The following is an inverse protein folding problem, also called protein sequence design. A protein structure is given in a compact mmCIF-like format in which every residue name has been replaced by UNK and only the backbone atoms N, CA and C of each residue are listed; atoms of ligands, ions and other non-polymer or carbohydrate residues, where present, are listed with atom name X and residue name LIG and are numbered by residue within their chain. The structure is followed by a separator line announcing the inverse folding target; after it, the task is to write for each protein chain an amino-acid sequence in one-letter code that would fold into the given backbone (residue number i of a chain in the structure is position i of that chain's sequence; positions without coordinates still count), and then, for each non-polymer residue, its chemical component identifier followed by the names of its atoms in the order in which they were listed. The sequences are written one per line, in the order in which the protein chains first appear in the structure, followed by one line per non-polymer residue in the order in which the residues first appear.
data_IF_261118288590
#
_entry.id   IF_261118288590
#
_cell.length_a   1.000
_cell.length_b   1.000
_cell.length_c   1.000
_cell.angle_alpha   90.00
_cell.angle_beta   90.00
_cell.angle_gamma   90.00
#
_symmetry.space_group_name_H-M   'P 1'
#
loop_
_entity.id
_entity.type
_entity.pdbx_description
1 polymer ?
#
# COMPACT_ATOMS: atom_id res chain seq x y z
N UNK A 1 -2.05 -9.39 11.54
CA UNK A 1 -0.97 -8.76 10.79
C UNK A 1 -2.02 -7.46 10.07
N UNK A 2 -0.89 -5.97 10.14
CA UNK A 2 -2.13 -5.03 9.48
C UNK A 2 -1.69 -5.27 8.12
N UNK A 3 -2.91 -4.62 7.43
CA UNK A 3 -2.62 -4.60 5.59
C UNK A 3 -2.40 -3.27 5.61
N UNK A 4 -1.56 -3.20 4.23
CA UNK A 4 -1.00 -2.18 3.88
C UNK A 4 -0.86 -1.85 2.74
N UNK A 5 -0.65 -0.72 2.03
CA UNK A 5 -0.16 -0.64 0.91
C UNK A 5 0.84 0.19 0.91
N UNK A 6 1.84 -0.35 -0.48
CA UNK A 6 3.07 0.20 -0.35
C UNK A 6 3.34 0.88 -2.00
N UNK A 7 4.07 2.26 -1.69
CA UNK A 7 4.19 2.88 -2.67
C UNK A 7 5.92 3.02 -2.33
N UNK A 8 5.92 3.51 -4.16
CA UNK A 8 7.44 3.51 -4.84
C UNK A 8 8.46 4.25 -4.14
N UNK A 9 9.51 4.24 -4.06
CA UNK A 9 10.20 5.17 -3.44
C UNK A 9 10.42 6.69 -4.38
N UNK A 10 10.07 6.57 -5.60
CA UNK A 10 9.73 7.85 -6.71
C UNK A 10 9.23 9.02 -5.68
N UNK A 11 8.11 8.48 -5.09
CA UNK A 11 7.55 9.38 -4.04
C UNK A 11 7.90 10.32 -3.17
N UNK A 12 7.34 11.16 -3.03
CA UNK A 12 7.71 12.30 -1.68
C UNK A 12 6.44 11.61 -0.70
N UNK A 13 6.86 11.59 0.58
CA UNK A 13 5.91 11.48 1.66
C UNK A 13 4.38 12.62 1.38
N UNK A 14 4.76 13.91 1.16
CA UNK A 14 3.62 14.94 0.65
C UNK A 14 2.57 14.58 -0.62
N UNK A 15 3.25 14.02 -1.66
CA UNK A 15 2.44 13.15 -2.79
C UNK A 15 1.56 11.58 -2.23
N UNK A 16 2.31 11.24 -1.46
CA UNK A 16 1.70 9.68 -0.77
C UNK A 16 0.55 10.54 0.19
N UNK A 17 0.92 11.07 1.03
CA UNK A 17 -0.48 11.91 1.94
C UNK A 17 -1.55 12.39 1.29
N UNK A 18 -1.36 13.43 0.27
CA UNK A 18 -1.92 13.75 -0.52
C UNK A 18 -2.82 13.00 -1.62
N UNK A 19 -2.31 12.13 -2.29
CA UNK A 19 -3.18 10.79 -3.20
C UNK A 19 -3.94 10.24 -2.27
N UNK A 20 -3.53 9.94 -0.86
CA UNK A 20 -4.39 9.34 0.11
C UNK A 20 -5.80 10.31 0.58
N UNK A 21 -5.02 11.94 0.53
CA UNK A 21 -6.54 12.22 1.42
C UNK A 21 -7.41 12.56 0.40
N UNK A 22 -7.21 13.33 -1.19
CA UNK A 22 -7.54 13.15 -2.55
C UNK A 22 -8.49 12.08 -2.49
N UNK A 23 -8.10 11.14 -2.60
CA UNK A 23 -9.00 9.68 -2.71
C UNK A 23 -10.22 9.43 -1.49
N UNK A 24 -9.96 9.68 -0.14
CA UNK A 24 -10.39 9.75 0.75
C UNK A 24 -11.68 11.20 0.52
N UNK A 25 -11.24 12.13 0.10
CA UNK A 25 -12.42 12.92 -0.43
C UNK A 25 -13.29 12.82 -1.33
N UNK A 26 -13.28 11.94 -2.69
CA UNK A 26 -13.49 11.93 -4.08
C UNK A 26 -14.53 10.78 -3.46
N UNK A 27 -14.28 9.76 -2.42
CA UNK A 27 -14.87 8.55 -2.45
C UNK A 27 -15.84 8.93 -1.59
N UNK A 28 -15.62 9.90 -0.13
CA UNK A 28 -16.13 9.94 1.57
C UNK A 28 -15.45 9.06 2.00
N UNK A 29 -14.64 8.20 1.40
CA UNK A 29 -13.95 6.60 2.71
C UNK A 29 -13.18 7.23 3.85
N UNK A 30 -13.46 7.58 4.74
CA UNK A 30 -13.53 7.90 5.81
C UNK A 30 -12.41 6.48 6.57
N UNK A 31 -11.66 5.51 5.89
CA UNK A 31 -10.47 4.39 6.21
C UNK A 31 -9.61 5.10 7.09
N UNK A 32 -9.62 4.82 8.90
CA UNK A 32 -8.41 5.52 9.43
C UNK A 32 -7.05 4.55 8.99
N UNK A 33 -6.00 5.44 9.04
CA UNK A 33 -4.86 5.18 8.47
C UNK A 33 -3.78 5.93 8.43
N UNK A 34 -2.60 5.50 8.59
CA UNK A 34 -1.14 5.62 8.76
C UNK A 34 -0.43 5.68 7.57
N UNK A 35 0.32 6.88 7.19
CA UNK A 35 1.71 6.90 6.36
C UNK A 35 3.20 7.42 6.60
N UNK A 36 3.46 5.77 6.63
CA UNK A 36 5.06 5.75 7.28
C UNK A 36 6.17 5.93 6.11
N UNK A 37 7.22 6.31 6.39
CA UNK A 37 8.38 6.69 5.50
C UNK A 37 9.02 5.14 5.48
N UNK A 38 8.85 4.19 5.64
CA UNK A 38 9.47 2.67 5.71
C UNK A 38 9.04 1.90 4.45
N UNK A 39 9.31 1.69 3.59
CA UNK A 39 8.72 0.70 2.87
C UNK A 39 8.94 -0.76 3.15
N UNK A 40 8.93 -0.91 4.57
CA UNK A 40 9.27 -2.28 5.27
C UNK A 40 10.53 -3.05 4.50
N UNK A 41 11.38 -2.21 3.98
CA UNK A 41 12.57 -2.54 3.18
C UNK A 41 12.75 -3.72 1.61
N UNK A 42 11.14 -3.37 1.34
CA UNK A 42 10.62 -4.14 0.19
C UNK A 42 11.96 -3.21 -1.09
N UNK A 43 12.23 -3.95 -1.84
CA UNK A 43 12.90 -2.95 -2.90
C UNK A 43 12.00 -2.46 -3.83
N UNK A 44 12.60 -0.73 -3.79
CA UNK A 44 11.84 -0.27 -4.28
C UNK A 44 10.49 0.09 -4.16
N UNK A 45 10.61 -0.21 -3.16
CA UNK A 45 9.29 0.89 -2.09
C UNK A 45 9.69 1.80 -1.19
N UNK A 46 9.23 2.87 -1.10
CA UNK A 46 9.83 3.85 -0.12
C UNK A 46 8.61 4.34 1.01
N UNK A 47 7.44 3.71 0.70
CA UNK A 47 6.57 4.08 1.83
C UNK A 47 5.24 3.31 1.71
N UNK A 48 4.69 2.99 3.00
CA UNK A 48 3.91 2.32 3.56
C UNK A 48 2.52 3.18 4.12
N UNK A 49 1.32 2.38 3.26
CA UNK A 49 -0.01 3.03 4.13
C UNK A 49 -0.82 2.09 5.29
N UNK A 50 -0.15 2.05 6.14
CA UNK A 50 -1.40 0.80 7.17
C UNK A 50 -2.68 1.13 7.06
N UNK A 51 -3.51 0.42 7.31
CA UNK A 51 -4.72 0.26 7.47
C UNK A 51 -5.75 0.18 8.48
N UNK A 52 -5.50 0.75 9.43
CA UNK A 52 -5.73 0.74 11.00
C UNK A 52 -7.10 0.63 11.57
N UNK A 53 -7.99 -0.36 10.93
CA UNK A 53 -9.20 -1.43 11.05
C UNK A 53 -8.60 -2.58 11.52
N UNK A 54 -9.57 -2.82 12.84
CA UNK A 54 -10.09 -3.82 13.54
C UNK A 54 -10.12 -5.28 12.76
N UNK A 55 -11.93 -5.34 12.03
CA UNK A 55 -11.81 -6.09 11.07
C UNK A 55 -11.15 -6.85 10.02
N UNK A 56 -11.02 -8.18 9.87
CA UNK A 56 -9.59 -8.15 9.00
C UNK A 56 -10.53 -8.62 7.67
N UNK A 57 -11.56 -8.81 7.53
CA UNK A 57 -12.37 -8.81 5.69
C UNK A 57 -12.61 -7.27 5.75
N UNK A 58 -12.70 -6.26 6.30
CA UNK A 58 -13.11 -5.01 6.12
C UNK A 58 -11.63 -4.22 5.92
N UNK A 59 -10.49 -4.86 6.49
CA UNK A 59 -9.26 -3.91 6.44
C UNK A 59 -8.98 -4.36 5.09
N UNK A 60 -9.15 -6.14 4.55
CA UNK A 60 -8.32 -6.57 3.05
C UNK A 60 -9.24 -5.26 2.33
N UNK A 61 -10.88 -4.97 2.31
CA UNK A 61 -11.31 -5.14 1.31
C UNK A 61 -11.07 -3.38 1.13
N UNK A 62 -10.45 -2.55 2.72
CA UNK A 62 -10.33 -1.06 2.29
C UNK A 62 -8.65 -1.16 2.02
N UNK A 63 -8.02 -1.90 1.68
CA UNK A 63 -6.69 -2.08 1.31
C UNK A 63 -6.83 -1.78 -0.26
N UNK A 64 -7.56 -2.63 -0.91
CA UNK A 64 -8.00 -3.25 -2.38
C UNK A 64 -8.48 -1.56 -3.18
N UNK A 65 -10.02 -1.25 -2.18
CA UNK A 65 -10.16 0.15 -2.43
C UNK A 65 -9.11 1.20 -2.87
N UNK A 66 -8.41 0.86 -1.65
CA UNK A 66 -7.03 2.31 -1.22
C UNK A 66 -6.39 2.23 -2.79
N UNK A 67 -5.84 1.12 -2.69
CA UNK A 67 -4.79 0.80 -3.33
C UNK A 67 -5.32 0.83 -4.75
N UNK A 68 -6.43 0.41 -5.61
CA UNK A 68 -6.84 0.85 -6.54
C UNK A 68 -7.46 2.20 -6.60
N UNK A 69 -7.62 2.84 -5.75
CA UNK A 69 -7.66 4.18 -5.28
C UNK A 69 -6.99 5.50 -5.72
N UNK A 70 -5.31 5.22 -5.17
CA UNK A 70 -4.43 6.26 -5.43
C UNK A 70 -3.66 6.02 -6.22
N UNK A 71 -3.75 4.73 -7.08
CA UNK A 71 -3.07 4.04 -8.44
C UNK A 71 -3.05 5.25 -9.41
N UNK A 72 -4.30 6.02 -10.24
CA UNK A 72 -4.64 7.17 -10.93
C UNK A 72 -3.96 8.21 -10.14
N UNK A 73 -3.78 8.39 -9.13
CA UNK A 73 -3.49 9.58 -8.62
C UNK A 73 -1.39 10.00 -8.47
N UNK A 74 -0.98 8.69 -8.67
CA UNK A 74 0.25 8.39 -8.69
C UNK A 74 0.99 8.16 -9.63
N UNK A 75 0.66 8.91 -10.75
CA UNK A 75 1.47 8.45 -12.53
C UNK A 75 2.49 8.21 -12.07
N UNK A 76 2.69 6.74 -12.59
CA UNK A 76 4.38 6.27 -13.25
C UNK A 76 5.01 5.84 -12.06
N UNK A 77 4.38 5.85 -10.56
CA UNK A 77 4.93 5.20 -9.63
C UNK A 77 3.93 4.13 -8.92
N UNK A 78 5.19 2.95 -8.87
CA UNK A 78 4.62 1.70 -8.60
C UNK A 78 3.71 1.74 -6.96
N UNK A 79 2.36 1.06 -7.19
CA UNK A 79 1.48 1.04 -6.10
C UNK A 79 1.22 -0.70 -5.93
N UNK A 80 1.20 -1.41 -4.73
CA UNK A 80 1.15 -2.60 -4.34
C UNK A 80 0.62 -2.87 -3.51
N UNK A 81 -0.07 -3.42 -2.55
CA UNK A 81 -0.31 -4.54 -1.36
C UNK A 81 0.40 -5.26 -0.97
N UNK A 82 0.17 -5.09 0.58
CA UNK A 82 0.92 -6.50 1.16
C UNK A 82 0.63 -7.86 0.68
N UNK A 83 -0.68 -8.18 0.13
CA UNK A 83 -0.38 -9.41 -0.51
C UNK A 83 0.32 -9.83 -1.91
N UNK A 84 0.12 -8.76 -2.65
CA UNK A 84 1.50 -8.64 -3.96
C UNK A 84 2.65 -8.81 -3.87
N UNK A 85 3.31 -7.84 -2.34
CA UNK A 85 4.34 -7.91 -2.05
C UNK A 85 4.92 -9.58 -1.36
N UNK A 86 4.07 -10.12 -0.56
CA UNK A 86 4.50 -11.33 -0.22
C UNK A 86 4.59 -12.23 -1.67
N UNK A 87 3.79 -12.15 -2.05
CA UNK A 87 3.86 -13.37 -3.40
C UNK A 87 4.91 -12.92 -4.55
N UNK A 88 5.51 -11.43 -4.60
CA UNK A 88 6.22 -11.11 -5.12
C UNK A 88 8.06 -11.59 -4.25
N UNK A 89 7.61 -11.71 -3.21
CA UNK A 89 8.83 -12.53 -2.29
C UNK A 89 9.18 -14.17 -2.50
N UNK A 90 7.45 -14.23 -2.13
CA UNK A 90 7.93 -16.29 -2.53
C UNK A 90 8.49 -16.85 -4.14
N UNK A 91 7.91 -15.94 -5.41
CA UNK A 91 8.16 -16.03 -6.10
C UNK A 91 9.73 -15.62 -6.51
N UNK A 92 10.17 -14.44 -5.86
CA UNK A 92 11.99 -14.71 -5.94
C UNK A 92 12.50 -15.36 -4.79
N UNK A 93 12.20 -16.45 -3.80
CA UNK A 93 13.07 -17.47 -3.23
C UNK A 93 13.58 -18.35 -4.28
N UNK A 94 14.75 -18.43 -4.36
CA UNK A 94 14.93 -19.70 -4.99
C UNK A 94 14.69 -20.89 -4.55
N UNK A 95 14.10 -21.91 -5.37
CA UNK A 95 14.14 -22.98 -5.57
C UNK A 95 14.85 -24.09 -3.76
N UNK A 96 14.26 -24.21 -2.90
CA UNK A 96 14.86 -24.76 -1.76
C UNK A 96 14.80 -26.14 -2.25
N UNK A 97 15.75 -26.77 -3.15
CA UNK A 97 15.94 -27.84 -3.69
C UNK A 97 15.48 -29.34 -2.56
N UNK A 98 14.36 -29.96 -3.05
CA UNK A 98 14.15 -31.32 -1.98
C UNK A 98 15.34 -31.98 -1.52
#
# INVERSE_FOLDING_TARGET
MVRAVYVGEQATLEQVRAAVETWQHQTGDATYLDVEADGDGYPGMGYVIDLLIRDEDAQLAARDRLAEGIKPLLPGIPVATDTEMNDRQIAAAPERHR
#
